data_IF_860315795180
#
_entry.id   IF_860315795180
#
_cell.length_a   1.000
_cell.length_b   1.000
_cell.length_c   1.000
_cell.angle_alpha   90.00
_cell.angle_beta   90.00
_cell.angle_gamma   90.00
#
_symmetry.space_group_name_H-M   'P 1'
#
loop_
_entity.id
_entity.type
_entity.pdbx_description
1 polymer ?
#
# COMPACT_ATOMS: atom_id res chain seq x y z
N UNK A 1 6.76 10.81 -9.51
CA UNK A 1 5.78 10.15 -8.28
C UNK A 1 4.90 9.61 -9.30
N UNK A 2 4.79 9.11 -10.42
CA UNK A 2 4.55 7.71 -10.58
C UNK A 2 4.34 6.48 -10.05
N UNK A 3 3.07 7.07 -9.07
CA UNK A 3 2.56 6.03 -8.11
C UNK A 3 2.11 4.94 -9.18
N UNK A 4 1.91 3.30 -8.79
CA UNK A 4 1.27 2.56 -9.13
C UNK A 4 0.93 2.26 -10.42
N UNK A 5 2.25 2.16 -11.63
CA UNK A 5 2.06 2.08 -13.07
C UNK A 5 2.37 0.20 -12.79
N UNK A 6 0.91 -0.39 -13.21
CA UNK A 6 0.67 -1.68 -13.44
C UNK A 6 0.84 -2.63 -12.00
N UNK A 7 -0.09 -3.01 -11.28
CA UNK A 7 -0.43 -4.39 -10.92
C UNK A 7 -0.86 -5.55 -12.29
N UNK A 8 0.38 -5.74 -12.31
CA UNK A 8 0.23 -6.61 -14.12
C UNK A 8 1.33 -7.60 -13.71
N UNK A 9 1.04 -8.73 -13.40
CA UNK A 9 1.09 -10.12 -13.69
C UNK A 9 2.04 -9.86 -15.18
N UNK A 10 3.14 -9.68 -15.65
CA UNK A 10 2.98 -9.64 -17.05
C UNK A 10 4.39 -10.23 -17.22
N UNK A 11 4.84 -11.56 -18.48
CA UNK A 11 6.19 -12.25 -18.56
C UNK A 11 7.16 -11.07 -18.88
N UNK A 12 8.08 -12.17 -18.68
CA UNK A 12 9.79 -11.76 -19.15
C UNK A 12 9.85 -10.75 -19.94
N UNK A 13 9.27 -10.72 -21.40
CA UNK A 13 9.47 -9.92 -22.29
C UNK A 13 8.65 -8.36 -22.57
N UNK A 14 7.99 -8.25 -21.65
CA UNK A 14 6.98 -6.61 -21.46
C UNK A 14 8.10 -5.85 -20.60
N UNK A 15 9.22 -6.59 -19.27
CA UNK A 15 9.70 -5.76 -18.64
C UNK A 15 10.78 -5.15 -19.11
N UNK A 16 11.16 -5.80 -20.07
CA UNK A 16 12.46 -5.25 -20.89
C UNK A 16 12.45 -4.11 -21.83
N UNK A 17 10.81 -4.28 -22.18
CA UNK A 17 10.73 -3.00 -23.77
C UNK A 17 10.05 -1.47 -23.36
N UNK A 18 9.32 -2.19 -21.68
CA UNK A 18 8.93 -1.34 -20.73
C UNK A 18 10.38 0.01 -20.16
N UNK A 19 11.21 -0.47 -20.02
CA UNK A 19 12.11 -0.48 -19.35
C UNK A 19 13.65 0.65 -20.43
N UNK A 20 13.43 0.09 -21.42
CA UNK A 20 13.77 1.28 -22.48
C UNK A 20 13.36 2.19 -23.16
N UNK A 21 11.94 2.22 -22.89
CA UNK A 21 11.07 3.66 -23.25
C UNK A 21 10.80 4.61 -21.86
N UNK A 22 11.53 4.29 -20.94
CA UNK A 22 11.69 5.11 -19.63
C UNK A 22 12.82 5.18 -18.92
N UNK A 23 13.80 5.38 -20.33
CA UNK A 23 14.92 5.61 -19.74
C UNK A 23 15.55 6.82 -19.79
N UNK A 24 15.78 7.62 -18.60
CA UNK A 24 17.01 8.77 -18.26
C UNK A 24 18.21 8.26 -19.50
N UNK A 25 18.83 9.43 -20.10
CA UNK A 25 20.14 9.08 -21.04
C UNK A 25 21.21 9.04 -20.25
N UNK A 26 20.99 9.19 -18.89
CA UNK A 26 22.30 9.32 -17.91
C UNK A 26 22.22 8.36 -17.07
N UNK A 27 21.66 7.54 -16.82
CA UNK A 27 21.43 6.85 -15.70
C UNK A 27 22.12 5.44 -16.05
N UNK A 28 23.71 5.27 -15.50
CA UNK A 28 23.90 3.89 -15.55
C UNK A 28 23.59 2.63 -14.91
N UNK A 29 22.93 1.56 -15.34
CA UNK A 29 22.23 0.55 -14.57
C UNK A 29 22.87 -0.95 -14.73
N UNK A 30 22.48 -1.71 -13.82
CA UNK A 30 23.15 -3.28 -13.89
C UNK A 30 21.66 -3.72 -13.74
N UNK A 31 21.55 -5.15 -15.09
CA UNK A 31 19.86 -5.98 -14.53
C UNK A 31 20.39 -6.92 -14.14
N UNK A 32 20.22 -7.21 -13.37
CA UNK A 32 20.22 -8.77 -12.33
C UNK A 32 18.91 -9.21 -12.66
N UNK A 33 18.78 -10.57 -13.07
CA UNK A 33 18.14 -11.52 -12.99
C UNK A 33 17.69 -12.48 -12.11
N UNK A 34 16.16 -12.39 -11.31
CA UNK A 34 16.22 -12.70 -9.97
C UNK A 34 15.90 -14.65 -10.61
N UNK A 35 17.07 -15.24 -9.57
CA UNK A 35 16.77 -16.89 -9.81
C UNK A 35 15.55 -17.64 -9.58
N UNK A 36 15.48 -18.64 -10.73
CA UNK A 36 13.79 -19.14 -10.49
C UNK A 36 13.38 -19.51 -8.53
N UNK A 37 11.94 -19.76 -8.54
CA UNK A 37 11.93 -20.33 -6.92
C UNK A 37 12.33 -19.30 -6.06
N UNK A 38 13.33 -17.84 -6.01
CA UNK A 38 13.81 -17.63 -4.77
C UNK A 38 12.67 -16.39 -4.73
N UNK A 39 11.67 -16.15 -5.77
CA UNK A 39 11.17 -14.46 -5.51
C UNK A 39 10.62 -14.00 -4.16
N UNK A 40 10.13 -15.08 -3.29
CA UNK A 40 9.64 -14.86 -2.13
C UNK A 40 10.26 -14.04 -1.30
N UNK A 41 11.98 -14.66 -1.36
CA UNK A 41 12.96 -14.47 -0.41
C UNK A 41 13.52 -13.00 -0.65
N UNK A 42 14.09 -12.75 -2.48
CA UNK A 42 14.78 -11.84 -2.70
C UNK A 42 14.07 -10.52 -3.82
N UNK A 43 13.19 -11.10 -4.23
CA UNK A 43 12.29 -9.97 -4.92
C UNK A 43 12.05 -8.96 -3.23
N UNK A 44 12.22 -7.29 -3.44
CA UNK A 44 11.51 -6.99 -2.82
C UNK A 44 9.68 -6.68 -2.51
N UNK A 45 9.51 -6.43 -3.43
CA UNK A 45 7.82 -6.18 -4.03
C UNK A 45 7.32 -7.27 -2.85
N UNK A 46 8.12 -9.03 -3.05
CA UNK A 46 7.04 -9.98 -2.38
C UNK A 46 7.60 -10.23 -1.08
N UNK A 47 8.85 -9.75 -0.72
CA UNK A 47 9.66 -9.55 0.74
C UNK A 47 8.63 -8.88 1.65
N UNK A 48 8.53 -7.36 1.44
CA UNK A 48 7.51 -6.91 1.80
C UNK A 48 6.40 -5.85 1.35
N UNK A 49 6.80 -5.41 0.18
CA UNK A 49 5.63 -4.67 -0.33
C UNK A 49 4.43 -5.47 -0.77
N UNK A 50 4.42 -6.43 -1.25
CA UNK A 50 2.94 -7.12 -1.67
C UNK A 50 2.65 -7.50 -0.49
N UNK A 51 3.43 -8.08 0.46
CA UNK A 51 2.94 -8.73 1.90
C UNK A 51 2.10 -7.50 2.51
N UNK A 52 2.59 -6.57 2.77
CA UNK A 52 1.95 -5.62 3.05
C UNK A 52 0.36 -4.57 2.52
N UNK A 53 1.07 -4.85 1.33
CA UNK A 53 -0.39 -4.70 0.75
C UNK A 53 -1.34 -5.43 0.80
N UNK A 54 -1.59 -7.20 0.77
CA UNK A 54 -2.15 -7.98 1.05
C UNK A 54 -2.61 -7.61 2.31
N UNK A 55 -2.02 -8.05 3.46
CA UNK A 55 -2.21 -7.47 4.99
C UNK A 55 -3.45 -6.47 4.93
N UNK A 56 -3.18 -5.52 4.47
CA UNK A 56 -4.23 -4.38 4.44
C UNK A 56 -5.07 -4.27 3.61
N UNK A 57 -5.35 -5.19 2.74
CA UNK A 57 -6.61 -5.04 1.70
C UNK A 57 -7.21 -6.20 2.71
N UNK A 58 -6.78 -7.10 3.25
CA UNK A 58 -7.54 -8.38 3.77
C UNK A 58 -8.26 -7.62 5.40
N UNK A 59 -7.50 -6.58 6.09
CA UNK A 59 -8.26 -5.91 7.08
C UNK A 59 -9.12 -5.11 6.77
N UNK A 60 -8.98 -4.43 5.53
CA UNK A 60 -10.04 -3.40 5.07
C UNK A 60 -11.34 -4.50 4.33
N UNK A 61 -10.95 -5.34 3.88
CA UNK A 61 -12.33 -6.11 3.29
C UNK A 61 -12.49 -6.89 4.21
N UNK A 62 -11.98 -7.32 5.41
CA UNK A 62 -13.08 -8.10 6.39
C UNK A 62 -13.40 -7.21 7.02
N UNK A 63 -13.63 -5.85 7.98
CA UNK A 63 -14.16 -4.95 8.35
C UNK A 63 -15.54 -4.58 7.69
N UNK A 64 -15.04 -4.55 6.11
CA UNK A 64 -15.98 -4.30 4.95
C UNK A 64 -17.27 -5.05 4.67
N UNK A 65 -17.01 -6.15 5.00
CA UNK A 65 -18.05 -7.71 5.50
C UNK A 65 -18.63 -7.45 6.60
N UNK A 66 -17.99 -7.47 7.43
CA UNK A 66 -18.40 -7.09 8.78
C UNK A 66 -19.80 -6.26 8.77
N UNK A 67 -19.28 -4.99 9.00
CA UNK A 67 -20.21 -3.80 9.50
C UNK A 67 -21.45 -3.00 7.60
N UNK A 68 -21.16 -3.55 6.69
CA UNK A 68 -21.41 -2.93 5.32
C UNK A 68 -22.99 -3.41 5.11
N UNK A 69 -22.43 -5.04 5.08
CA UNK A 69 -23.34 -6.01 3.77
C UNK A 69 -22.45 -6.91 3.35
N UNK A 70 -21.88 -8.31 3.58
CA UNK A 70 -21.85 -9.04 2.37
C UNK A 70 -21.69 -8.83 0.91
N UNK A 71 -22.82 -9.02 0.71
CA UNK A 71 -22.78 -8.79 -1.25
C UNK A 71 -22.19 -7.42 -1.50
N UNK A 72 -22.24 -6.62 -0.81
CA UNK A 72 -21.56 -4.99 -1.51
C UNK A 72 -20.16 -5.35 -1.57
N UNK A 73 -19.09 -6.19 -0.83
CA UNK A 73 -17.76 -6.31 -0.99
C UNK A 73 -17.11 -6.55 -2.37
N UNK A 74 -18.03 -7.42 -3.13
CA UNK A 74 -17.88 -7.73 -4.62
C UNK A 74 -18.00 -6.94 -5.33
N UNK A 75 -18.89 -5.80 -5.49
CA UNK A 75 -18.92 -4.43 -6.09
C UNK A 75 -18.25 -3.99 -6.31
N UNK A 76 -18.22 -3.59 -7.79
CA UNK A 76 -16.52 -3.14 -8.86
C UNK A 76 -16.06 -1.58 -7.87
N UNK A 77 -17.48 -0.87 -7.63
CA UNK A 77 -17.30 0.21 -6.35
C UNK A 77 -16.51 0.48 -5.21
N UNK A 78 -17.44 -0.90 -4.65
CA UNK A 78 -16.69 -1.11 -3.57
C UNK A 78 -14.91 -1.49 -3.70
N UNK A 79 -14.68 -2.27 -4.40
CA UNK A 79 -13.03 -2.72 -5.09
C UNK A 79 -12.44 -1.82 -5.03
N UNK A 80 -12.99 -0.67 -5.84
CA UNK A 80 -12.39 0.65 -6.54
C UNK A 80 -11.91 1.37 -5.39
N UNK A 81 -13.09 1.44 -4.56
CA UNK A 81 -13.31 2.81 -3.30
C UNK A 81 -12.09 2.16 -2.36
N UNK A 82 -11.84 0.31 -2.04
CA UNK A 82 -10.89 -0.38 -1.08
C UNK A 82 -9.31 0.34 -1.86
N UNK A 83 -8.82 -0.24 -2.67
CA UNK A 83 -7.58 0.44 -3.86
C UNK A 83 -7.09 1.87 -3.43
N UNK A 84 -8.30 2.44 -3.59
CA UNK A 84 -7.90 4.58 -3.80
C UNK A 84 -7.57 4.52 -2.67
N UNK A 85 -8.20 3.86 -1.38
CA UNK A 85 -8.07 4.20 0.37
C UNK A 85 -6.69 3.21 0.42
N UNK A 86 -6.58 2.13 0.63
CA UNK A 86 -5.32 1.67 0.55
C UNK A 86 -4.22 2.03 -0.10
N UNK A 87 -4.25 2.80 -2.05
CA UNK A 87 -3.47 3.78 -2.09
C UNK A 87 -2.83 4.96 -1.47
N UNK A 88 -4.07 5.70 -1.36
CA UNK A 88 -3.97 7.15 -0.69
C UNK A 88 -3.05 6.80 0.91
N UNK A 89 -3.02 5.96 1.43
CA UNK A 89 -2.84 5.28 3.20
C UNK A 89 -0.92 4.92 2.41
N UNK A 90 -0.52 4.35 1.82
CA UNK A 90 0.85 3.71 1.20
C UNK A 90 1.26 5.39 0.67
N UNK A 91 0.77 6.02 -0.20
CA UNK A 91 1.37 7.46 -0.54
C UNK A 91 1.86 8.03 0.53
N UNK A 92 1.41 8.22 1.79
CA UNK A 92 1.77 9.13 2.87
C UNK A 92 3.40 9.14 3.24
N UNK A 93 3.93 10.22 3.41
CA UNK A 93 5.56 10.48 3.70
C UNK A 93 5.57 9.93 4.91
N UNK A 94 4.73 9.43 5.91
CA UNK A 94 4.50 8.23 6.98
C UNK A 94 5.40 6.54 6.58
N UNK A 95 5.35 6.59 5.54
CA UNK A 95 5.59 4.78 4.76
C UNK A 95 6.59 5.13 4.02
N UNK A 96 7.13 6.57 3.32
CA UNK A 96 8.24 6.60 2.54
C UNK A 96 9.63 5.50 2.59
N UNK A 97 9.59 5.35 3.67
CA UNK A 97 10.88 4.37 4.01
C UNK A 97 10.18 2.85 3.83
N UNK A 98 9.02 2.29 2.85
CA UNK A 98 8.82 0.89 3.22
C UNK A 98 9.68 0.56 2.49
N UNK A 99 9.82 0.85 0.97
CA UNK A 99 10.42 0.33 0.03
C UNK A 99 11.84 0.18 0.24
N UNK A 100 12.85 1.06 1.12
CA UNK A 100 13.93 1.73 1.16
C UNK A 100 14.36 0.08 2.59
N UNK A 101 13.18 -0.26 3.12
CA UNK A 101 13.01 -0.99 4.38
C UNK A 101 13.13 -2.85 3.78
N UNK A 102 12.61 -2.77 2.21
CA UNK A 102 11.99 -3.76 1.20
C UNK A 102 13.71 -4.35 0.46
N UNK A 103 14.23 -3.27 0.12
CA UNK A 103 15.42 -3.63 -0.33
C UNK A 103 16.53 -4.21 0.68
N UNK A 104 16.66 -3.58 1.66
CA UNK A 104 17.41 -4.19 3.23
C UNK A 104 16.61 -5.52 3.13
N UNK A 105 15.42 -6.06 3.85
CA UNK A 105 15.36 -7.18 4.15
C UNK A 105 15.38 -8.12 2.75
N UNK A 106 15.69 -7.86 1.66
CA UNK A 106 16.04 -8.76 0.35
C UNK A 106 17.33 -8.32 -0.29
N UNK A 107 18.43 -8.11 1.04
CA UNK A 107 19.71 -8.30 0.74
C UNK A 107 20.52 -7.68 0.19
N UNK A 108 19.76 -6.53 -0.56
CA UNK A 108 20.66 -5.80 -1.42
C UNK A 108 20.76 -4.45 -1.05
N UNK A 109 20.67 -4.07 -0.09
CA UNK A 109 21.40 -2.90 0.52
C UNK A 109 21.47 -3.05 1.72
N UNK A 110 22.80 -2.52 2.31
CA UNK A 110 23.62 -3.26 3.75
C UNK A 110 22.63 -2.30 4.92
N UNK A 111 22.42 -1.19 4.73
CA UNK A 111 21.93 -0.15 4.98
C UNK A 111 20.07 -0.64 5.67
N UNK A 112 20.24 -0.81 6.95
CA UNK A 112 18.81 -0.41 7.55
C UNK A 112 18.03 0.62 7.80
N UNK A 113 16.78 1.18 7.42
CA UNK A 113 15.87 2.09 7.39
C UNK A 113 15.28 1.67 8.86
N UNK A 114 15.00 2.42 9.67
CA UNK A 114 13.62 2.47 10.44
C UNK A 114 12.60 2.81 9.58
N UNK A 115 11.38 2.18 9.66
CA UNK A 115 9.87 2.20 8.61
C UNK A 115 9.18 1.95 9.54
N UNK A 116 7.72 2.74 9.28
CA UNK A 116 6.75 3.00 10.35
C UNK A 116 6.14 1.51 9.54
N UNK A 117 5.54 0.85 10.35
CA UNK A 117 4.82 -0.49 10.10
C UNK A 117 3.21 0.05 9.59
N UNK A 118 3.08 0.29 8.42
CA UNK A 118 1.52 0.78 7.92
C UNK A 118 0.59 -0.08 8.42
N UNK A 119 0.57 -1.21 8.28
CA UNK A 119 -0.59 -2.10 8.90
C UNK A 119 -0.64 -2.05 10.45
N UNK A 120 0.42 -2.13 11.47
CA UNK A 120 0.30 -2.12 12.98
C UNK A 120 -0.38 -0.30 12.98
N UNK A 121 0.31 0.48 12.22
CA UNK A 121 -0.09 2.26 12.76
C UNK A 121 -1.46 2.67 12.14
N UNK A 122 -1.97 1.99 10.88
CA UNK A 122 -3.55 1.86 10.62
C UNK A 122 -4.45 1.18 11.68
N UNK A 123 -4.48 0.69 12.22
CA UNK A 123 -5.11 -0.28 12.89
C UNK A 123 -5.05 -1.33 14.39
N UNK A 124 -3.80 -0.52 14.66
CA UNK A 124 -3.83 -0.84 16.42
C UNK A 124 -4.40 0.40 17.01
N UNK A 125 -5.03 0.24 17.94
CA UNK A 125 -5.49 1.26 19.54
C UNK A 125 -6.26 2.08 18.78
N UNK A 126 -7.20 1.67 17.70
CA UNK A 126 -8.48 1.93 17.23
C UNK A 126 -9.44 2.48 18.03
N UNK A 127 -9.38 3.94 18.54
CA UNK A 127 -10.49 4.43 19.57
C UNK A 127 -11.04 5.52 19.08
N UNK A 128 -12.41 5.49 20.13
CA UNK A 128 -13.04 7.26 19.53
C UNK A 128 -13.81 6.86 18.34
N UNK A 129 -14.50 7.57 17.59
CA UNK A 129 -15.22 8.06 16.63
C UNK A 129 -14.89 8.57 15.21
N UNK A 130 -15.74 8.04 14.41
CA UNK A 130 -15.26 8.65 13.35
C UNK A 130 -15.15 10.54 13.10
N UNK A 131 -13.89 10.76 12.41
CA UNK A 131 -13.84 12.44 12.14
C UNK A 131 -15.13 13.16 11.40
N UNK A 132 -15.84 12.19 11.11
CA UNK A 132 -16.83 12.48 9.57
C UNK A 132 -18.17 12.95 11.01
N UNK A 133 -18.38 14.43 10.16
CA UNK A 133 -19.65 15.12 10.83
C UNK A 133 -20.79 13.95 11.39
N UNK A 134 -21.48 13.97 12.79
CA UNK A 134 -22.50 12.78 12.77
C UNK A 134 -22.46 11.19 12.15
N UNK A 135 -20.96 10.76 11.51
CA UNK A 135 -21.02 9.26 11.62
C UNK A 135 -21.03 8.14 13.28
N UNK A 136 -22.12 7.56 13.09
CA UNK A 136 -22.20 6.84 14.00
C UNK A 136 -21.21 5.21 13.48
N UNK A 137 -20.87 4.93 12.29
CA UNK A 137 -20.15 3.97 12.05
C UNK A 137 -18.81 3.57 12.35
N UNK A 138 -18.25 2.05 12.78
CA UNK A 138 -17.28 1.76 13.44
C UNK A 138 -16.20 1.97 12.64
N UNK A 139 -15.15 1.99 13.40
CA UNK A 139 -13.92 2.91 13.22
C UNK A 139 -12.99 1.55 12.25
N UNK A 140 -12.56 2.09 11.17
CA UNK A 140 -12.04 1.06 10.40
C UNK A 140 -10.57 1.30 10.26
N UNK A 141 -9.74 2.51 10.37
CA UNK A 141 -8.40 2.87 10.62
C UNK A 141 -8.17 4.51 10.60
N UNK A 142 -6.48 4.20 11.17
CA UNK A 142 -6.33 5.88 11.11
C UNK A 142 -5.83 6.74 10.13
N UNK A 143 -5.75 7.44 9.91
CA UNK A 143 -5.44 8.11 8.52
C UNK A 143 -3.70 8.12 8.87
N UNK A 144 -3.07 7.31 7.35
CA UNK A 144 -1.80 7.62 7.43
C UNK A 144 -0.76 8.78 7.31
N UNK A 145 -1.96 9.81 6.89
CA UNK A 145 -1.81 11.43 6.78
C UNK A 145 -1.21 12.34 7.77
N UNK A 146 -2.80 12.22 8.32
CA UNK A 146 -3.20 13.51 9.38
C UNK A 146 -3.56 12.51 10.59
N UNK A 147 -3.75 11.44 11.00
CA UNK A 147 -4.21 10.66 11.88
C UNK A 147 -4.98 10.42 12.31
N UNK A 148 -6.15 11.05 11.52
CA UNK A 148 -7.94 11.24 12.05
C UNK A 148 -7.79 9.78 12.05
N UNK A 149 -9.13 8.85 12.66
CA UNK A 149 -9.72 7.96 12.96
C UNK A 149 -11.02 7.95 11.58
N UNK A 150 -10.75 7.38 11.00
CA UNK A 150 -11.67 7.11 9.43
C UNK A 150 -12.75 5.59 9.65
N UNK A 151 -13.68 6.22 9.16
CA UNK A 151 -14.44 4.71 8.77
C UNK A 151 -14.75 4.46 7.41
N UNK A 152 -14.95 3.65 6.67
CA UNK A 152 -15.44 3.17 5.57
C UNK A 152 -16.72 4.00 5.28
N UNK A 153 -16.51 5.28 4.79
CA UNK A 153 -17.48 6.32 3.65
C UNK A 153 -17.69 6.36 2.37
N UNK A 154 -18.74 6.67 1.91
CA UNK A 154 -18.92 6.98 0.34
C UNK A 154 -18.31 8.10 -0.14
N UNK A 155 -17.98 9.46 0.55
CA UNK A 155 -17.25 10.64 0.06
C UNK A 155 -15.90 9.65 0.78
N UNK A 156 -14.72 10.58 -0.09
CA UNK A 156 -13.25 9.90 -0.31
C UNK A 156 -12.85 10.76 1.26
N UNK A 157 -11.67 10.29 1.47
CA UNK A 157 -11.31 10.60 2.73
C UNK A 157 -9.70 11.06 1.95
N UNK A 158 -9.31 12.04 0.97
CA UNK A 158 -8.44 12.10 0.23
C UNK A 158 -7.71 13.00 1.12
N UNK A 159 -7.22 12.41 2.06
CA UNK A 159 -6.21 13.44 2.81
C UNK A 159 -4.93 13.96 2.28
N UNK A 160 -4.06 15.09 2.09
CA UNK A 160 -2.81 15.53 1.74
C UNK A 160 -2.04 15.97 2.69
N UNK A 161 -2.89 16.20 4.15
CA UNK A 161 -1.96 17.40 5.28
C UNK A 161 -1.08 15.88 6.41
N UNK A 162 0.07 16.04 5.94
CA UNK A 162 1.12 15.05 6.75
C UNK A 162 1.00 15.66 8.26
N UNK A 163 0.90 15.21 8.98
CA UNK A 163 0.92 15.18 10.60
C UNK A 163 2.34 14.42 11.24
N UNK A 164 3.60 14.73 11.58
CA UNK A 164 4.41 13.83 11.98
C UNK A 164 3.91 13.43 13.19
#
# INVERSE_FOLDING_TARGET
>A
MSLIYSLLILGRRFLTEAADEVKPEELEYEMITIPPKVTGQIQPLNVLCFRTYKGYFRKVSNWIFLNIQPVQVHHRDVILKMHSLIYQQFTSPRFSNLIARAWHLSGYVDRSVEYVNLTEFCFQGLTGRCDHDKCERSLLLKCGWCKAPLCFYEEYHFCKIYLP
#
